data_IF_531649112805
#
_entry.id   IF_531649112805
#
_cell.length_a   1.000
_cell.length_b   1.000
_cell.length_c   1.000
_cell.angle_alpha   90.00
_cell.angle_beta   90.00
_cell.angle_gamma   90.00
#
_symmetry.space_group_name_H-M   'P 1'
#
loop_
_entity.id
_entity.type
_entity.pdbx_description
1 polymer ?
#
# COMPACT_ATOMS: atom_id res chain seq x y z
N UNK A 1 -0.23 -11.33 13.50
CA UNK A 1 -1.45 -11.42 14.42
C UNK A 1 -2.64 -12.01 14.11
N UNK A 2 -3.41 -13.04 14.79
CA UNK A 2 -5.18 -13.71 14.45
C UNK A 2 -5.32 -11.80 14.67
N UNK A 3 -5.94 -11.65 13.80
CA UNK A 3 -7.05 -10.78 13.61
C UNK A 3 -7.79 -10.62 14.61
N UNK A 4 -7.72 -9.35 15.97
CA UNK A 4 -9.34 -9.06 16.89
C UNK A 4 -10.43 -9.30 16.51
N UNK A 5 -10.76 -10.23 16.96
CA UNK A 5 -12.15 -10.59 16.50
C UNK A 5 -13.01 -8.95 16.89
N UNK A 6 -13.93 -8.53 15.68
CA UNK A 6 -14.87 -7.55 15.80
C UNK A 6 -15.55 -7.49 17.11
N UNK A 7 -15.54 -6.70 18.09
CA UNK A 7 -16.11 -6.61 19.31
C UNK A 7 -17.65 -6.57 19.35
N UNK A 8 -18.69 -7.01 19.44
CA UNK A 8 -20.07 -6.57 19.84
C UNK A 8 -20.56 -6.06 20.85
N UNK A 9 -20.38 -4.19 20.67
CA UNK A 9 -21.00 -3.50 21.82
C UNK A 9 -22.28 -3.82 22.55
N UNK A 10 -23.13 -4.30 21.60
CA UNK A 10 -24.36 -4.36 21.62
C UNK A 10 -24.82 -5.62 21.77
N UNK A 11 -25.71 -6.54 22.87
CA UNK A 11 -25.81 -8.05 23.34
C UNK A 11 -27.25 -8.00 22.28
N UNK A 12 -27.77 -7.31 22.43
CA UNK A 12 -28.93 -7.65 21.76
C UNK A 12 -28.72 -7.71 19.97
N UNK A 13 -29.64 -8.72 19.95
CA UNK A 13 -30.17 -9.05 18.19
C UNK A 13 -31.66 -8.43 17.60
N UNK A 14 -32.14 -9.28 16.92
CA UNK A 14 -33.51 -8.62 16.19
C UNK A 14 -34.70 -9.51 17.20
N UNK A 15 -34.52 -10.83 17.74
CA UNK A 15 -34.85 -11.71 18.35
C UNK A 15 -34.98 -11.02 20.34
N UNK A 16 -34.03 -10.74 20.46
CA UNK A 16 -34.06 -10.13 21.75
C UNK A 16 -35.08 -8.72 21.83
N UNK A 17 -34.91 -7.89 20.86
CA UNK A 17 -35.63 -6.69 20.75
C UNK A 17 -36.56 -6.65 20.68
N UNK A 18 -37.32 -7.98 19.67
CA UNK A 18 -39.00 -7.75 19.67
C UNK A 18 -39.38 -8.70 20.88
N UNK A 19 -38.58 -9.50 21.66
CA UNK A 19 -38.83 -10.15 23.21
C UNK A 19 -39.42 -9.51 24.45
N UNK A 20 -38.06 -7.97 24.09
CA UNK A 20 -37.95 -6.93 24.56
C UNK A 20 -39.05 -5.40 24.88
N UNK A 21 -39.33 -5.37 23.42
CA UNK A 21 -40.47 -4.81 23.30
C UNK A 21 -42.25 -5.57 23.95
N UNK A 22 -42.39 -6.85 23.20
CA UNK A 22 -43.11 -7.26 24.15
C UNK A 22 -43.29 -7.88 25.37
N UNK A 23 -42.42 -7.94 26.33
CA UNK A 23 -42.46 -7.61 27.58
C UNK A 23 -42.69 -6.47 28.57
N UNK A 24 -42.23 -5.51 27.91
CA UNK A 24 -42.43 -4.43 27.94
C UNK A 24 -43.85 -3.60 28.06
N UNK A 25 -44.45 -3.89 27.10
CA UNK A 25 -45.60 -3.86 26.47
C UNK A 25 -46.69 -4.46 27.56
N UNK A 26 -46.79 -5.76 27.56
CA UNK A 26 -47.22 -6.31 28.40
C UNK A 26 -46.63 -5.94 30.30
N UNK A 27 -45.84 -5.22 30.51
CA UNK A 27 -45.58 -4.65 31.87
C UNK A 27 -46.24 -3.49 31.93
N UNK A 28 -45.97 -2.87 31.06
CA UNK A 28 -46.65 -1.44 31.14
C UNK A 28 -48.31 -0.83 30.73
N UNK A 29 -48.80 -1.99 30.35
CA UNK A 29 -49.86 -1.87 29.92
C UNK A 29 -51.06 -2.87 30.38
N UNK A 30 -50.47 -4.58 30.62
CA UNK A 30 -51.65 -5.57 31.36
C UNK A 30 -51.72 -6.00 29.61
N UNK A 31 -51.75 -7.58 30.07
CA UNK A 31 -51.97 -8.39 29.48
C UNK A 31 -53.60 -8.46 29.29
N UNK A 32 -54.76 -7.92 29.82
CA UNK A 32 -55.77 -7.23 29.60
C UNK A 32 -56.42 -6.97 28.26
N UNK A 33 -55.35 -5.54 27.68
CA UNK A 33 -55.37 -4.51 26.78
C UNK A 33 -54.51 -5.63 25.31
N UNK A 34 -53.82 -6.12 25.61
CA UNK A 34 -53.29 -6.79 24.11
C UNK A 34 -52.56 -8.00 24.63
N UNK A 35 -52.87 -9.32 24.43
CA UNK A 35 -52.09 -10.64 25.15
C UNK A 35 -51.75 -11.56 23.43
N UNK A 36 -51.97 -11.02 22.10
CA UNK A 36 -52.21 -11.51 20.65
C UNK A 36 -50.71 -10.74 20.71
N UNK A 37 -49.87 -11.88 20.27
CA UNK A 37 -48.44 -11.48 20.02
C UNK A 37 -48.13 -12.88 19.10
N UNK A 38 -49.18 -13.44 18.45
CA UNK A 38 -48.93 -14.10 17.48
C UNK A 38 -48.16 -13.36 15.90
N UNK A 39 -47.52 -14.33 15.12
CA UNK A 39 -46.70 -13.85 13.70
C UNK A 39 -48.08 -12.94 12.71
N UNK A 40 -48.92 -13.55 12.66
CA UNK A 40 -49.83 -12.66 12.05
C UNK A 40 -50.71 -11.96 12.27
N UNK A 41 -50.27 -11.43 13.84
CA UNK A 41 -50.80 -10.29 14.76
C UNK A 41 -50.43 -8.49 13.76
N UNK A 42 -50.99 -8.06 13.07
CA UNK A 42 -50.57 -6.90 12.56
C UNK A 42 -49.79 -5.99 13.65
N UNK A 43 -49.54 -5.83 14.89
CA UNK A 43 -49.07 -5.05 16.27
C UNK A 43 -47.86 -6.40 16.42
N UNK A 44 -47.72 -7.40 16.22
CA UNK A 44 -46.27 -7.96 15.95
C UNK A 44 -45.60 -8.07 14.97
N UNK A 45 -46.59 -7.16 13.66
CA UNK A 45 -45.61 -6.76 12.26
C UNK A 45 -44.70 -5.53 12.48
N UNK A 46 -45.84 -4.50 13.52
CA UNK A 46 -45.01 -3.77 13.86
C UNK A 46 -44.28 -3.58 14.88
N UNK A 47 -43.99 -4.39 15.25
CA UNK A 47 -42.95 -5.09 16.51
C UNK A 47 -41.45 -4.99 16.15
N UNK A 48 -41.85 -6.28 14.79
CA UNK A 48 -41.10 -6.81 14.25
C UNK A 48 -40.26 -5.83 13.30
N UNK A 49 -40.90 -4.57 12.63
CA UNK A 49 -40.52 -3.99 11.96
C UNK A 49 -39.61 -2.38 12.95
N UNK A 50 -39.72 -2.59 13.94
CA UNK A 50 -39.45 -1.72 14.64
C UNK A 50 -38.09 -2.49 15.19
N UNK A 51 -38.21 -3.59 15.34
CA UNK A 51 -37.26 -4.55 16.05
C UNK A 51 -36.01 -4.40 14.92
N UNK A 52 -36.30 -4.74 13.45
CA UNK A 52 -35.45 -4.42 12.14
C UNK A 52 -34.77 -3.37 11.94
N UNK A 53 -35.55 -2.26 12.53
CA UNK A 53 -34.92 -0.91 11.87
C UNK A 53 -33.77 -0.32 13.48
N UNK A 54 -33.68 -0.93 15.15
CA UNK A 54 -33.35 -1.17 16.13
C UNK A 54 -32.36 -1.71 15.97
N UNK A 55 -32.34 -3.10 15.37
CA UNK A 55 -30.91 -3.81 14.98
C UNK A 55 -29.99 -3.58 14.15
N UNK A 56 -30.89 -2.34 13.01
CA UNK A 56 -29.87 -1.98 12.16
C UNK A 56 -28.96 -0.89 12.59
N UNK A 57 -29.74 -0.19 13.43
CA UNK A 57 -29.07 0.85 13.97
C UNK A 57 -28.22 0.90 14.98
N UNK A 58 -28.34 -0.75 15.76
CA UNK A 58 -27.38 -1.39 16.77
C UNK A 58 -26.20 -2.18 16.20
N UNK A 59 -26.31 -2.71 14.59
CA UNK A 59 -25.22 -3.11 13.56
C UNK A 59 -24.50 -1.46 13.20
N UNK A 60 -25.07 -0.76 12.92
CA UNK A 60 -24.26 1.02 12.73
C UNK A 60 -23.23 1.21 14.09
N UNK A 61 -24.05 1.10 14.93
CA UNK A 61 -23.41 1.57 16.32
C UNK A 61 -22.17 0.69 16.69
N UNK A 62 -22.00 -0.44 16.35
CA UNK A 62 -21.07 -1.32 16.75
C UNK A 62 -20.18 -1.05 15.82
N UNK A 63 -20.40 -1.22 14.46
CA UNK A 63 -19.73 -1.18 13.21
C UNK A 63 -18.38 0.80 13.85
N UNK A 64 -19.52 1.58 14.12
CA UNK A 64 -18.69 2.99 14.28
C UNK A 64 -17.66 2.92 15.91
N UNK A 65 -18.22 1.85 16.44
CA UNK A 65 -17.08 1.81 17.83
C UNK A 65 -16.02 0.75 17.96
N UNK A 66 -16.28 -0.07 16.59
CA UNK A 66 -14.59 -1.12 16.22
C UNK A 66 -14.14 0.09 14.90
N UNK A 67 -15.00 1.05 14.44
CA UNK A 67 -13.79 2.01 13.40
C UNK A 67 -12.99 3.04 14.30
N UNK A 68 -13.22 2.67 15.73
CA UNK A 68 -12.74 4.29 16.07
C UNK A 68 -11.14 3.36 17.29
N UNK A 69 -11.05 2.02 16.79
CA UNK A 69 -9.96 1.64 17.01
C UNK A 69 -9.11 0.89 15.90
N UNK A 70 -7.75 1.37 16.06
CA UNK A 70 -6.84 0.91 14.54
C UNK A 70 -6.76 -0.72 14.58
N UNK A 71 -6.51 -1.38 15.72
CA UNK A 71 -6.67 -2.97 15.43
C UNK A 71 -8.02 -3.56 14.61
N UNK A 72 -9.26 -2.80 15.26
CA UNK A 72 -10.79 -3.35 14.60
C UNK A 72 -11.19 -2.62 13.68
N UNK A 73 -10.30 -1.57 13.05
CA UNK A 73 -11.14 -0.58 12.05
C UNK A 73 -10.91 -1.28 10.65
N UNK A 74 -12.19 -1.00 9.74
CA UNK A 74 -12.16 -1.50 8.41
C UNK A 74 -11.56 -0.90 7.43
N UNK A 75 -12.65 0.43 7.65
CA UNK A 75 -12.09 1.58 6.25
C UNK A 75 -10.55 2.20 6.68
N UNK A 76 -10.19 1.99 5.18
CA UNK A 76 -9.24 3.05 4.74
C UNK A 76 -8.89 4.75 5.96
N UNK A 77 -9.94 5.23 5.18
CA UNK A 77 -9.89 6.22 5.34
C UNK A 77 -9.97 6.69 7.29
N UNK A 78 -10.05 6.10 7.93
CA UNK A 78 -10.43 6.07 9.06
C UNK A 78 -9.03 5.69 9.73
N UNK A 79 -8.62 4.48 9.35
CA UNK A 79 -7.14 4.32 9.57
C UNK A 79 -6.51 5.30 9.73
N UNK A 80 -6.40 5.91 8.20
CA UNK A 80 -5.51 7.61 7.50
C UNK A 80 -5.66 8.52 9.46
N UNK A 81 -6.43 8.37 9.37
CA UNK A 81 -7.20 9.69 10.54
C UNK A 81 -6.68 9.41 11.84
N UNK A 82 -6.78 8.05 12.19
CA UNK A 82 -6.00 7.46 13.11
C UNK A 82 -4.40 7.43 13.20
N UNK A 83 -3.76 7.24 11.92
CA UNK A 83 -2.25 7.22 12.61
C UNK A 83 -2.18 8.95 12.09
N UNK A 84 -2.64 9.92 11.55
CA UNK A 84 -2.21 11.38 12.21
C UNK A 84 -1.93 11.69 13.11
N UNK A 85 -3.18 10.80 14.54
CA UNK A 85 -2.75 11.03 15.87
C UNK A 85 -1.27 11.11 16.54
N UNK A 86 -0.88 9.70 15.97
CA UNK A 86 0.12 9.33 16.30
C UNK A 86 1.18 9.88 15.14
N UNK A 87 1.47 10.82 14.31
CA UNK A 87 2.30 11.11 13.21
C UNK A 87 3.24 10.24 12.47
N UNK A 88 1.83 8.80 12.18
CA UNK A 88 2.22 7.83 11.17
C UNK A 88 1.66 8.12 10.27
N UNK A 89 2.41 8.74 8.93
CA UNK A 89 1.62 8.89 7.86
C UNK A 89 2.07 7.28 6.70
N UNK A 90 0.76 6.86 6.39
CA UNK A 90 0.65 5.79 5.87
C UNK A 90 1.41 5.84 4.42
N UNK A 91 2.17 5.03 3.41
CA UNK A 91 2.86 5.11 2.46
C UNK A 91 1.39 5.09 1.43
N UNK A 92 2.04 5.93 0.06
CA UNK A 92 0.67 6.40 -1.05
C UNK A 92 1.64 5.70 -1.89
N UNK A 93 0.99 5.46 -3.04
CA UNK A 93 1.28 5.03 -4.36
C UNK A 93 2.84 5.41 -4.90
N UNK A 94 3.32 4.33 -5.06
CA UNK A 94 4.97 4.97 -5.51
C UNK A 94 4.63 4.62 -7.32
N UNK A 95 5.65 5.79 -8.11
CA UNK A 95 5.87 5.16 -9.21
C UNK A 95 7.64 4.56 -9.70
N UNK A 96 7.05 3.68 -10.62
CA UNK A 96 8.17 2.86 -10.95
C UNK A 96 9.27 3.98 -11.66
N UNK A 97 10.56 3.98 -11.82
CA UNK A 97 12.04 4.72 -12.08
C UNK A 97 12.46 4.29 -13.31
N UNK A 98 13.10 4.17 -13.68
CA UNK A 98 13.80 3.22 -15.40
C UNK A 98 14.93 4.03 -15.46
N UNK A 99 15.73 3.71 -16.13
CA UNK A 99 17.15 3.82 -16.74
C UNK A 99 16.46 3.97 -17.99
N UNK A 100 16.63 5.12 -19.21
CA UNK A 100 16.56 4.92 -20.41
C UNK A 100 17.52 5.69 -21.08
N UNK A 101 18.01 4.53 -22.01
CA UNK A 101 19.14 4.90 -23.30
C UNK A 101 18.03 5.96 -24.58
N UNK A 102 18.72 6.92 -24.57
CA UNK A 102 17.86 7.45 -26.03
C UNK A 102 19.36 7.66 -26.70
N UNK A 103 18.91 7.26 -27.80
CA UNK A 103 19.63 6.98 -29.33
C UNK A 103 19.18 7.64 -30.43
N UNK A 104 19.83 7.45 -31.34
CA UNK A 104 20.04 8.37 -32.77
C UNK A 104 20.68 7.66 -33.80
N UNK A 105 20.04 7.17 -34.85
CA UNK A 105 20.37 6.18 -35.97
C UNK A 105 22.16 6.89 -36.43
N UNK A 106 22.25 7.63 -36.75
CA UNK A 106 23.73 8.94 -37.24
C UNK A 106 24.07 9.80 -36.39
N UNK A 107 25.36 9.59 -36.36
CA UNK A 107 25.67 10.84 -35.52
C UNK A 107 25.40 12.13 -35.75
N UNK A 108 25.31 13.13 -35.13
CA UNK A 108 24.74 14.52 -35.64
C UNK A 108 25.96 15.29 -35.07
N UNK A 109 26.18 16.79 -36.24
CA UNK A 109 26.75 17.57 -35.70
C UNK A 109 26.92 18.67 -34.62
N UNK A 110 25.79 18.46 -33.99
CA UNK A 110 25.47 19.41 -32.79
C UNK A 110 25.21 18.51 -31.81
N UNK A 111 24.57 19.26 -30.73
CA UNK A 111 23.89 18.26 -29.11
C UNK A 111 22.44 18.13 -29.78
N UNK A 112 21.98 16.63 -29.61
CA UNK A 112 20.54 16.57 -30.05
C UNK A 112 20.03 16.66 -27.90
N UNK A 113 18.82 17.14 -27.98
CA UNK A 113 18.30 17.43 -26.46
C UNK A 113 16.49 16.46 -26.59
N UNK A 114 16.76 15.93 -26.12
CA UNK A 114 15.36 15.33 -25.68
C UNK A 114 14.73 16.66 -23.97
N UNK A 115 14.12 17.16 -24.08
CA UNK A 115 13.56 17.90 -23.37
C UNK A 115 13.16 17.22 -21.83
N UNK A 116 13.25 17.67 -20.45
CA UNK A 116 12.71 17.45 -19.36
C UNK A 116 11.61 17.33 -19.29
N UNK A 117 10.93 16.21 -18.83
CA UNK A 117 9.23 15.80 -18.74
C UNK A 117 8.54 15.07 -20.28
N UNK A 118 9.44 15.10 -21.29
CA UNK A 118 9.46 14.37 -22.18
C UNK A 118 8.75 12.70 -22.23
N UNK A 119 7.29 12.44 -22.79
CA UNK A 119 6.30 11.42 -22.44
C UNK A 119 7.09 9.93 -22.96
N UNK A 120 7.20 8.93 -22.50
CA UNK A 120 7.58 8.20 -22.97
C UNK A 120 7.01 6.64 -22.68
N UNK A 121 6.56 5.68 -23.68
CA UNK A 121 5.46 5.42 -23.54
C UNK A 121 6.27 3.67 -23.59
N UNK A 122 5.02 3.03 -23.06
CA UNK A 122 4.80 1.42 -23.59
C UNK A 122 3.97 0.89 -24.63
N UNK A 123 4.41 -0.14 -25.25
CA UNK A 123 3.34 -0.45 -26.25
C UNK A 123 1.71 -0.90 -25.32
N UNK A 124 1.65 -0.75 -24.22
CA UNK A 124 0.58 -1.30 -23.10
C UNK A 124 -0.20 0.67 -22.49
N UNK A 125 0.94 1.26 -23.25
CA UNK A 125 0.45 2.48 -23.09
C UNK A 125 0.98 3.22 -22.02
N UNK A 126 1.13 2.94 -21.23
CA UNK A 126 2.07 3.39 -19.96
C UNK A 126 3.12 3.91 -20.21
N UNK A 127 2.82 5.07 -19.45
CA UNK A 127 3.32 6.86 -19.30
C UNK A 127 4.94 6.78 -18.16
N UNK A 128 5.71 7.53 -18.76
CA UNK A 128 7.05 7.32 -18.08
C UNK A 128 7.62 8.68 -18.44
N UNK A 129 8.03 9.71 -17.41
CA UNK A 129 8.76 11.00 -17.92
C UNK A 129 10.17 11.42 -17.81
N UNK A 130 10.70 11.86 -18.85
CA UNK A 130 11.95 11.71 -18.28
C UNK A 130 12.43 12.75 -17.35
N UNK A 131 13.39 12.37 -15.89
CA UNK A 131 13.36 13.70 -15.17
C UNK A 131 14.86 14.85 -15.31
N UNK A 132 15.09 14.85 -16.13
CA UNK A 132 16.02 15.33 -17.05
C UNK A 132 15.94 15.83 -18.57
N UNK A 133 17.04 16.53 -18.92
CA UNK A 133 17.15 16.58 -20.62
C UNK A 133 18.26 15.37 -20.49
N UNK A 134 17.98 14.89 -21.77
CA UNK A 134 19.02 13.94 -22.06
C UNK A 134 19.56 14.45 -22.96
N UNK A 135 20.71 14.46 -23.06
CA UNK A 135 21.70 15.50 -24.15
C UNK A 135 22.40 14.45 -24.97
N UNK A 136 22.37 14.32 -26.03
CA UNK A 136 22.98 13.34 -26.79
C UNK A 136 24.19 14.58 -26.98
N UNK A 137 25.59 13.72 -27.11
CA UNK A 137 26.95 15.38 -27.71
C UNK A 137 26.58 15.07 -28.99
N UNK A 138 27.53 16.50 -29.52
CA UNK A 138 27.78 16.25 -31.27
C UNK A 138 28.81 15.10 -31.11
N UNK A 139 28.40 14.08 -32.57
CA UNK A 139 29.24 12.78 -32.82
C UNK A 139 29.18 11.55 -31.69
N UNK A 140 28.48 11.93 -30.94
CA UNK A 140 27.96 10.61 -29.99
C UNK A 140 26.82 10.23 -30.50
N UNK A 141 26.42 8.63 -30.44
CA UNK A 141 25.06 8.49 -30.63
C UNK A 141 23.96 8.12 -29.56
N UNK A 142 23.95 8.04 -27.88
CA UNK A 142 23.24 7.43 -27.26
C UNK A 142 23.65 8.42 -26.18
N UNK A 143 22.16 8.52 -25.33
CA UNK A 143 23.00 9.07 -23.68
C UNK A 143 22.11 8.52 -22.47
N UNK A 144 22.18 8.52 -21.47
CA UNK A 144 20.79 7.84 -20.59
C UNK A 144 20.28 9.01 -20.09
N UNK A 145 19.42 9.06 -19.68
CA UNK A 145 18.44 9.55 -18.34
C UNK A 145 17.39 8.60 -18.13
N UNK A 146 17.20 9.53 -16.54
CA UNK A 146 16.15 8.97 -16.06
C UNK A 146 14.88 9.33 -16.47
N UNK A 147 13.78 8.10 -16.10
CA UNK A 147 12.55 8.31 -16.04
C UNK A 147 11.86 7.85 -14.79
N UNK A 148 10.66 8.27 -14.65
CA UNK A 148 9.30 8.24 -13.83
C UNK A 148 8.44 8.20 -14.29
N UNK A 149 7.60 7.01 -13.41
CA UNK A 149 6.20 6.62 -14.21
C UNK A 149 5.27 7.40 -14.11
N UNK A 150 4.32 7.84 -14.26
CA UNK A 150 3.12 8.55 -14.78
C UNK A 150 3.15 9.87 -15.61
N UNK A 151 2.09 10.74 -15.25
CA UNK A 151 1.81 11.65 -16.15
C UNK A 151 1.29 12.76 -15.08
N UNK A 152 2.11 14.41 -16.40
CA UNK A 152 2.38 15.15 -14.93
C UNK A 152 1.11 16.15 -15.51
N UNK A 153 0.37 16.53 -14.82
CA UNK A 153 -0.80 17.47 -15.18
C UNK A 153 -0.75 19.20 -14.36
N UNK A 154 -0.68 20.16 -15.06
CA UNK A 154 -0.82 21.12 -14.49
C UNK A 154 -2.46 21.82 -14.38
N UNK A 155 -3.12 21.88 -13.94
CA UNK A 155 -4.67 22.53 -13.72
C UNK A 155 -4.71 23.49 -12.52
N UNK A 156 -5.96 24.20 -12.80
CA UNK A 156 -6.22 25.36 -12.21
C UNK A 156 -7.50 24.43 -11.40
N UNK A 157 -7.07 24.03 -10.38
CA UNK A 157 -8.09 23.49 -9.73
C UNK A 157 -9.17 24.49 -7.83
N UNK A 158 -9.52 26.12 -8.59
CA UNK A 158 -9.91 26.73 -7.89
C UNK A 158 -9.65 28.58 -7.81
N UNK A 159 -10.66 29.07 -7.71
CA UNK A 159 -9.99 30.52 -7.41
C UNK A 159 -10.22 30.48 -5.66
N UNK A 160 -9.21 31.56 -4.86
CA UNK A 160 -9.32 31.60 -3.71
C UNK A 160 -10.92 32.80 -3.36
N UNK A 161 -11.45 32.51 -2.20
CA UNK A 161 -12.41 33.44 -1.67
C UNK A 161 -11.81 34.14 -0.45
N UNK A 162 -10.80 34.46 0.03
CA UNK A 162 -10.23 35.17 1.04
C UNK A 162 -10.39 34.71 2.30
N UNK A 163 -11.06 33.81 2.53
CA UNK A 163 -11.81 33.31 3.74
C UNK A 163 -10.65 31.99 4.13
N UNK A 164 -10.73 31.77 5.73
CA UNK A 164 -9.66 30.97 6.43
C UNK A 164 -10.02 29.39 6.31
N UNK A 165 -9.05 28.44 5.83
CA UNK A 165 -9.17 27.08 5.90
C UNK A 165 -9.57 26.70 4.61
N UNK A 166 -9.54 27.20 3.36
CA UNK A 166 -10.06 26.82 2.14
C UNK A 166 -9.23 25.47 1.85
N UNK A 167 -10.14 24.42 1.52
CA UNK A 167 -9.89 22.94 1.03
C UNK A 167 -10.47 22.74 -0.93
N UNK A 168 -9.22 22.69 -1.59
CA UNK A 168 -9.41 22.28 -2.52
C UNK A 168 -9.03 20.86 -3.12
N UNK A 169 -10.44 20.00 -4.02
CA UNK A 169 -9.93 18.79 -4.51
C UNK A 169 -9.85 18.58 -6.12
N UNK A 170 -8.08 18.02 -6.25
CA UNK A 170 -7.44 17.89 -7.79
C UNK A 170 -8.59 17.11 -8.53
N UNK A 171 -9.16 17.58 -9.56
CA UNK A 171 -9.70 17.29 -10.72
C UNK A 171 -9.67 15.37 -11.00
N UNK A 172 -8.24 14.76 -10.82
CA UNK A 172 -8.16 13.65 -11.50
C UNK A 172 -7.98 12.86 -10.20
N UNK A 173 -8.23 11.36 -9.95
CA UNK A 173 -7.51 10.45 -9.37
C UNK A 173 -6.34 9.75 -9.32
N UNK A 174 -5.92 9.24 -8.82
CA UNK A 174 -4.75 8.24 -9.29
C UNK A 174 -3.41 9.01 -8.65
N UNK A 175 -4.34 10.01 -7.85
CA UNK A 175 -2.62 11.09 -7.80
C UNK A 175 -0.94 10.08 -6.96
N UNK A 176 0.07 10.59 -7.21
CA UNK A 176 0.90 9.64 -6.50
C UNK A 176 1.39 11.16 -5.55
N UNK A 177 1.46 12.30 -5.96
CA UNK A 177 1.99 13.17 -5.72
C UNK A 177 1.64 14.96 -6.22
N UNK A 178 1.89 15.55 -5.19
CA UNK A 178 1.74 17.23 -5.88
C UNK A 178 3.06 17.38 -6.23
N UNK A 179 3.54 18.12 -6.90
CA UNK A 179 4.82 19.00 -7.24
C UNK A 179 4.79 20.19 -7.02
N UNK A 180 3.97 20.81 -7.39
CA UNK A 180 4.25 22.60 -7.57
C UNK A 180 2.58 22.97 -6.87
N UNK A 181 2.41 24.02 -5.81
CA UNK A 181 1.07 24.79 -6.05
C UNK A 181 1.72 26.10 -6.65
N UNK A 182 1.00 27.18 -7.14
CA UNK A 182 1.27 28.32 -7.68
C UNK A 182 0.28 28.97 -7.27
N UNK A 183 0.12 30.40 -6.59
CA UNK A 183 -1.05 31.14 -6.75
C UNK A 183 -0.12 32.89 -6.94
N UNK A 184 -0.97 33.34 -7.92
CA UNK A 184 -0.81 34.76 -8.43
C UNK A 184 1.42 34.80 -8.94
N UNK A 185 1.40 33.33 -9.15
CA UNK A 185 3.00 33.19 -9.92
C UNK A 185 4.09 33.12 -8.36
N UNK A 186 3.51 32.78 -7.36
CA UNK A 186 4.49 32.51 -6.53
C UNK A 186 4.13 31.24 -6.01
N UNK A 187 5.39 30.38 -5.72
CA UNK A 187 5.06 28.88 -5.65
C UNK A 187 5.16 28.97 -3.77
N UNK A 188 4.28 28.15 -3.64
CA UNK A 188 4.09 27.73 -2.27
C UNK A 188 4.68 26.42 -1.76
N UNK A 189 4.92 26.50 -0.50
CA UNK A 189 5.34 24.88 -0.12
C UNK A 189 4.83 24.11 0.56
N UNK A 190 4.77 22.99 -0.01
CA UNK A 190 3.89 21.61 0.93
C UNK A 190 5.28 21.62 2.31
N UNK A 191 3.77 21.52 3.32
CA UNK A 191 4.08 21.48 4.90
C UNK A 191 3.35 20.11 5.30
N UNK A 192 4.08 19.45 5.83
CA UNK A 192 3.13 18.16 6.76
C UNK A 192 2.32 18.67 7.97
N UNK A 193 2.51 19.83 8.29
CA UNK A 193 1.41 20.46 9.49
C UNK A 193 1.84 22.17 9.37
N UNK A 194 0.59 22.67 9.41
CA UNK A 194 0.07 24.06 9.86
C UNK A 194 0.43 24.89 11.28
N UNK A 195 0.68 23.99 11.72
CA UNK A 195 -0.07 24.30 13.58
C UNK A 195 1.44 25.54 13.81
N UNK A 196 2.65 24.71 13.27
CA UNK A 196 3.78 25.79 13.74
C UNK A 196 4.16 26.52 12.67
N UNK A 197 3.73 26.93 11.51
CA UNK A 197 4.00 27.86 10.69
C UNK A 197 3.37 29.56 11.08
N UNK A 198 4.36 30.10 10.65
CA UNK A 198 4.56 31.85 10.76
C UNK A 198 2.99 32.45 9.64
N UNK A 199 2.34 33.05 10.07
CA UNK A 199 1.31 34.13 9.29
C UNK A 199 1.18 34.16 8.17
N UNK A 200 2.59 34.71 7.83
CA UNK A 200 2.74 34.84 6.39
C UNK A 200 3.00 33.62 5.55
N UNK A 201 3.62 32.45 6.54
CA UNK A 201 3.87 31.65 5.30
C UNK A 201 2.80 31.13 4.29
N UNK A 202 3.32 31.01 3.20
CA UNK A 202 3.07 30.75 1.62
C UNK A 202 3.10 29.40 2.02
N UNK A 203 2.47 28.49 2.51
CA UNK A 203 2.74 26.83 2.63
C UNK A 203 1.00 26.33 2.80
N UNK A 204 0.96 25.35 2.32
CA UNK A 204 -0.20 24.59 2.03
C UNK A 204 0.35 22.73 2.51
N UNK A 205 -1.01 22.40 2.96
CA UNK A 205 -0.92 20.73 3.32
C UNK A 205 -1.70 19.96 1.95
N UNK A 206 -0.71 18.74 1.66
CA UNK A 206 -1.01 18.38 0.45
C UNK A 206 -1.70 16.37 1.13
N UNK A 207 -3.07 16.01 0.73
CA UNK A 207 -3.60 14.85 1.77
C UNK A 207 -4.11 13.90 0.44
N UNK A 208 -3.39 12.76 0.24
CA UNK A 208 -3.72 11.88 -0.33
C UNK A 208 -4.93 10.98 0.09
N UNK A 209 -5.96 10.87 -0.22
CA UNK A 209 -7.45 9.69 0.51
C UNK A 209 -6.76 8.46 -0.19
N UNK A 210 -7.79 7.72 0.80
CA UNK A 210 -8.09 6.26 -0.01
C UNK A 210 -8.28 6.09 -1.20
N UNK A 211 -8.80 6.77 -1.74
CA UNK A 211 -9.10 6.54 -3.22
C UNK A 211 -7.96 7.11 -4.27
N UNK A 212 -6.93 7.43 -3.60
CA UNK A 212 -5.99 8.23 -4.47
C UNK A 212 -6.20 9.22 -5.00
N UNK A 213 -7.51 10.08 -4.36
CA UNK A 213 -7.55 12.04 -4.62
C UNK A 213 -6.56 12.88 -4.08
N UNK A 214 -6.69 13.85 -3.78
CA UNK A 214 -5.52 14.57 -3.53
C UNK A 214 -6.18 16.12 -3.07
N UNK A 215 -6.26 16.67 -1.46
CA UNK A 215 -6.99 17.96 -1.13
C UNK A 215 -5.76 18.39 -0.57
N UNK A 216 -5.79 20.03 -1.47
CA UNK A 216 -4.89 21.15 -0.62
C UNK A 216 -5.83 21.69 0.13
N UNK A 217 -4.87 22.19 1.12
CA UNK A 217 -5.45 22.86 2.37
C UNK A 217 -4.88 24.25 2.72
N UNK A 218 -5.30 24.91 3.02
CA UNK A 218 -4.45 26.39 3.37
C UNK A 218 -4.49 26.96 4.50
N UNK A 219 -3.84 27.86 4.87
CA UNK A 219 -3.82 28.20 6.30
C UNK A 219 -4.92 29.58 6.66
N UNK A 220 -5.10 29.46 8.21
CA UNK A 220 -5.98 30.29 8.32
C UNK A 220 -5.76 32.06 8.97
N UNK A 221 -4.64 32.77 8.14
CA UNK A 221 -4.07 33.97 8.63
C UNK A 221 -3.58 33.76 9.77
N UNK A 222 -2.93 32.93 11.08
CA UNK A 222 -2.26 32.33 12.34
C UNK A 222 -1.70 31.53 11.52
N UNK A 223 -1.77 30.35 11.19
CA UNK A 223 -0.65 29.23 11.20
C UNK A 223 -1.31 28.96 9.44
N UNK A 224 0.19 29.58 8.89
CA UNK A 224 0.06 29.89 7.41
C UNK A 224 -0.86 30.99 6.76
N UNK A 225 -0.24 31.66 5.63
CA UNK A 225 -1.14 32.42 5.16
C UNK A 225 -2.40 32.24 4.37
N UNK A 226 -3.21 33.06 4.06
CA UNK A 226 -4.30 32.93 3.08
C UNK A 226 -4.31 33.45 2.13
N UNK A 227 -4.92 32.44 0.85
CA UNK A 227 -4.63 33.30 -0.47
C UNK A 227 -5.67 34.18 -0.38
N UNK A 228 -4.95 35.55 -1.51
CA UNK A 228 -5.77 36.60 -1.30
C UNK A 228 -7.13 36.22 -2.05
N UNK A 229 -8.33 37.01 -1.93
CA UNK A 229 -9.57 36.61 -2.50
C UNK A 229 -9.40 37.12 -4.53
N UNK A 230 -9.86 36.28 -4.94
CA UNK A 230 -10.09 35.94 -6.43
C UNK A 230 -8.94 35.92 -7.26
N UNK A 231 -7.67 35.13 -6.17
CA UNK A 231 -6.64 34.48 -6.47
C UNK A 231 -6.46 33.12 -7.47
N UNK A 232 -6.29 33.18 -8.45
CA UNK A 232 -6.09 31.70 -9.21
C UNK A 232 -5.17 30.42 -8.42
N UNK A 233 -5.85 29.07 -8.04
CA UNK A 233 -4.80 28.31 -7.35
C UNK A 233 -4.44 27.56 -8.96
N UNK A 234 -3.53 27.29 -9.22
CA UNK A 234 -3.04 26.26 -10.25
C UNK A 234 -2.11 25.13 -9.24
N UNK A 235 -2.08 23.87 -9.78
CA UNK A 235 -1.65 22.95 -8.93
C UNK A 235 -0.83 21.75 -10.05
N UNK A 236 0.55 21.71 -10.25
CA UNK A 236 0.80 20.73 -10.78
C UNK A 236 1.48 19.43 -9.93
N UNK A 237 0.99 18.10 -10.57
CA UNK A 237 0.42 17.05 -9.77
C UNK A 237 0.76 16.11 -10.93
N UNK A 238 1.40 14.57 -10.00
CA UNK A 238 1.52 13.40 -11.30
C UNK A 238 0.33 12.74 -10.79
N UNK A 239 -0.42 12.05 -11.88
CA UNK A 239 -1.07 11.17 -12.04
C UNK A 239 -0.38 9.15 -12.51
N UNK A 240 -0.31 8.46 -11.82
CA UNK A 240 0.55 7.20 -11.97
C UNK A 240 0.54 6.37 -10.58
N UNK A 241 1.85 5.27 -10.72
CA UNK A 241 1.93 4.61 -9.20
C UNK A 241 1.06 3.42 -9.40
N UNK A 242 2.07 2.49 -9.12
CA UNK A 242 1.49 0.93 -8.65
C UNK A 242 2.65 -0.02 -8.99
N UNK A 243 2.68 -0.95 -8.76
CA UNK A 243 3.56 -2.40 -9.58
C UNK A 243 3.25 -2.37 -10.65
N UNK A 244 2.21 -1.43 -11.34
CA UNK A 244 2.00 -1.99 -13.09
C UNK A 244 3.23 -0.76 -13.83
N UNK A 245 3.75 -0.01 -12.91
CA UNK A 245 5.03 0.58 -13.46
C UNK A 245 6.11 -0.06 -13.61
N UNK A 246 6.13 -1.34 -12.56
CA UNK A 246 7.45 -1.88 -12.94
C UNK A 246 7.76 -3.13 -13.82
N UNK A 247 8.27 -2.50 -15.41
CA UNK A 247 7.96 -3.04 -16.34
C UNK A 247 9.21 -3.65 -17.12
N UNK A 248 9.32 -4.69 -17.74
CA UNK A 248 10.28 -5.66 -18.53
C UNK A 248 11.49 -4.26 -18.99
N UNK A 249 12.95 -4.97 -19.20
CA UNK A 249 13.44 -4.42 -20.45
C UNK A 249 12.89 -4.51 -21.78
N UNK A 250 13.34 -3.31 -22.09
CA UNK A 250 13.21 -2.90 -23.71
C UNK A 250 11.46 -3.24 -23.99
N UNK A 251 11.06 -2.65 -23.04
CA UNK A 251 9.12 -2.27 -23.17
C UNK A 251 8.94 -0.99 -23.17
N UNK A 252 9.81 0.11 -22.55
CA UNK A 252 9.36 1.12 -23.38
C UNK A 252 10.43 2.01 -24.56
N UNK A 253 9.53 1.71 -25.61
CA UNK A 253 10.31 1.67 -26.89
C UNK A 253 9.61 2.97 -27.61
N UNK A 254 8.96 4.09 -27.45
CA UNK A 254 8.28 4.98 -27.88
C UNK A 254 8.28 6.25 -26.97
N UNK A 255 8.39 7.45 -28.26
CA UNK A 255 8.76 8.59 -27.67
C UNK A 255 7.55 9.25 -28.20
N UNK A 256 6.66 10.01 -26.91
CA UNK A 256 5.51 11.27 -27.43
C UNK A 256 6.46 12.17 -28.46
N UNK A 257 7.21 13.34 -27.51
CA UNK A 257 8.14 14.05 -27.98
C UNK A 257 9.22 14.15 -28.55
N UNK A 258 9.56 15.40 -29.22
CA UNK A 258 9.93 15.39 -29.91
C UNK A 258 11.74 16.00 -29.70
N UNK A 259 12.69 15.16 -29.99
CA UNK A 259 14.09 16.36 -29.41
C UNK A 259 14.13 16.65 -30.94
N UNK A 260 15.26 18.09 -30.44
CA UNK A 260 15.67 18.93 -31.23
C UNK A 260 17.51 19.18 -31.15
N UNK A 261 17.91 19.22 -32.10
CA UNK A 261 19.41 19.93 -32.36
C UNK A 261 19.62 21.56 -31.62
N UNK A 262 20.81 21.84 -30.91
CA UNK A 262 21.43 23.02 -31.00
C UNK A 262 21.22 24.35 -32.42
N UNK A 263 20.10 23.87 -32.65
CA UNK A 263 19.56 25.17 -34.04
C UNK A 263 18.01 24.91 -34.10
N UNK A 264 17.59 24.53 -33.17
CA UNK A 264 15.87 23.88 -32.94
C UNK A 264 15.39 23.33 -34.17
N UNK A 265 16.21 22.40 -34.98
CA UNK A 265 15.63 21.11 -35.94
C UNK A 265 15.13 20.14 -35.06
N UNK A 266 14.34 19.18 -35.62
CA UNK A 266 13.40 18.08 -35.21
C UNK A 266 14.34 17.21 -35.35
N UNK A 267 14.83 16.03 -34.42
CA UNK A 267 15.56 14.81 -34.63
C UNK A 267 14.65 13.53 -34.13
N UNK A 268 14.87 13.05 -34.76
CA UNK A 268 14.07 11.67 -34.73
C UNK A 268 15.27 10.98 -33.29
N UNK A 269 14.57 10.51 -32.40
CA UNK A 269 15.16 9.56 -31.74
C UNK A 269 14.81 8.18 -31.12
N UNK A 270 15.29 7.53 -30.56
CA UNK A 270 14.88 5.96 -30.40
C UNK A 270 14.94 5.61 -28.93
N UNK A 271 14.41 5.43 -28.03
CA UNK A 271 14.55 5.21 -26.80
C UNK A 271 14.52 3.67 -26.16
N UNK A 272 14.44 3.20 -25.05
CA UNK A 272 14.82 1.94 -25.12
C UNK A 272 15.18 2.14 -23.31
N UNK A 273 14.61 0.82 -22.38
CA UNK A 273 14.95 0.26 -21.13
C UNK A 273 16.06 -0.70 -20.95
N UNK A 274 17.03 -0.49 -20.94
CA UNK A 274 17.65 -1.42 -21.04
C UNK A 274 17.75 -2.88 -19.97
N UNK A 275 17.27 -1.78 -18.40
CA UNK A 275 17.24 -2.43 -17.22
C UNK A 275 15.78 -2.82 -16.92
N UNK A 276 15.09 -3.33 -15.65
CA UNK A 276 13.88 -3.21 -15.62
C UNK A 276 13.53 -2.18 -14.80
N UNK A 277 12.23 -1.36 -15.18
CA UNK A 277 11.94 -0.23 -14.24
C UNK A 277 11.50 -1.14 -13.20
N UNK A 278 11.67 0.08 -12.28
CA UNK A 278 11.19 -0.62 -10.41
C UNK A 278 11.31 0.42 -9.38
N UNK A 279 10.70 -0.15 -8.33
CA UNK A 279 10.34 0.87 -7.03
C UNK A 279 8.76 1.25 -7.07
N UNK A 280 8.41 1.03 -8.30
CA UNK A 280 6.59 1.06 -8.30
C UNK A 280 5.86 0.04 -7.17
N UNK A 281 5.21 0.98 -6.35
CA UNK A 281 4.69 0.44 -5.03
C UNK A 281 3.28 0.51 -5.24
N UNK A 282 2.38 -0.58 -4.53
CA UNK A 282 0.80 0.28 -4.47
C UNK A 282 0.70 0.83 -2.88
N UNK A 283 -0.19 1.35 -2.55
CA UNK A 283 -0.37 2.29 -1.52
C UNK A 283 -0.20 1.19 -0.25
N UNK A 284 -0.22 1.22 0.93
CA UNK A 284 0.12 0.27 2.01
C UNK A 284 -0.94 -0.19 2.18
N UNK A 285 -1.20 -1.12 2.76
CA UNK A 285 -2.34 -2.00 3.08
C UNK A 285 -2.88 -2.00 4.44
N UNK A 286 -4.17 -2.13 4.85
CA UNK A 286 -5.04 -1.96 6.26
C UNK A 286 -4.12 -2.65 6.69
N UNK A 287 -3.89 -4.04 6.89
CA UNK A 287 -2.87 -4.85 7.49
C UNK A 287 -1.34 -4.28 7.81
N UNK A 288 -0.92 -4.04 7.01
CA UNK A 288 0.05 -3.07 6.97
C UNK A 288 0.34 -2.08 7.88
N UNK A 289 -0.33 -1.63 7.62
CA UNK A 289 -0.65 0.00 8.61
C UNK A 289 -1.21 -0.48 10.46
N UNK A 290 -2.18 -2.01 10.23
CA UNK A 290 -2.52 -2.04 11.59
C UNK A 290 -1.09 -2.74 12.39
N UNK A 291 -0.17 -3.15 11.58
CA UNK A 291 1.40 -3.98 12.34
C UNK A 291 2.15 -2.59 12.23
N UNK A 292 2.46 -1.83 11.21
CA UNK A 292 3.69 -0.82 10.99
C UNK A 292 3.31 0.71 12.07
N UNK A 293 2.03 1.23 12.47
CA UNK A 293 1.78 2.32 12.80
C UNK A 293 1.89 2.39 14.45
N UNK A 294 1.79 1.34 15.02
CA UNK A 294 2.28 1.24 16.78
C UNK A 294 3.54 0.88 16.59
N UNK A 295 4.37 -0.02 15.88
CA UNK A 295 5.45 -0.01 15.88
C UNK A 295 6.75 1.56 15.66
N UNK A 296 6.17 1.83 14.80
CA UNK A 296 6.48 3.02 14.22
C UNK A 296 6.49 4.12 15.26
N UNK A 297 5.65 4.73 16.64
CA UNK A 297 5.20 5.20 17.23
C UNK A 297 6.18 4.51 18.42
N UNK A 298 6.34 3.49 18.72
CA UNK A 298 7.32 3.30 19.84
C UNK A 298 8.48 3.80 19.79
N UNK A 299 9.06 3.65 18.34
CA UNK A 299 10.81 4.36 18.24
C UNK A 299 11.05 5.79 18.56
N UNK A 300 9.82 6.57 18.69
CA UNK A 300 10.00 7.86 19.66
C UNK A 300 10.61 9.17 18.15
N UNK A 301 10.89 8.77 17.11
CA UNK A 301 11.55 9.27 15.78
C UNK A 301 12.92 9.42 16.09
N UNK A 302 13.45 8.08 16.85
CA UNK A 302 15.12 7.56 16.83
C UNK A 302 14.88 6.00 16.99
N UNK A 303 16.08 5.86 16.21
CA UNK A 303 16.45 4.12 16.29
C UNK A 303 17.64 3.91 17.58
N UNK A 304 17.06 3.22 18.13
CA UNK A 304 17.80 2.56 19.56
C UNK A 304 18.05 1.08 19.49
N UNK A 305 16.62 0.46 19.45
CA UNK A 305 16.49 -0.90 19.21
C UNK A 305 16.72 -1.53 17.77
N UNK A 306 16.90 -2.88 17.67
CA UNK A 306 16.92 -3.61 16.27
C UNK A 306 15.57 -3.20 15.22
N UNK A 307 14.45 -3.30 16.12
CA UNK A 307 13.12 -2.89 15.76
C UNK A 307 12.91 -1.96 15.12
N UNK A 308 13.92 -0.58 16.13
CA UNK A 308 13.42 0.80 15.37
C UNK A 308 14.03 0.85 14.06
N UNK A 309 15.51 0.43 13.86
CA UNK A 309 16.17 0.52 12.69
C UNK A 309 15.12 -0.57 11.51
N UNK A 310 14.40 -1.71 11.90
CA UNK A 310 13.58 -2.35 11.14
C UNK A 310 12.58 -1.20 10.43
N UNK A 311 12.08 -0.91 11.69
CA UNK A 311 10.99 -0.05 11.18
C UNK A 311 10.93 1.32 10.27
N UNK A 312 12.23 2.34 10.99
CA UNK A 312 12.63 3.10 9.87
C UNK A 312 12.76 2.55 8.41
N UNK A 313 13.80 1.49 8.26
CA UNK A 313 13.98 0.98 7.06
C UNK A 313 12.72 0.52 6.07
N UNK A 314 11.69 -0.22 7.03
CA UNK A 314 10.64 -0.10 5.80
C UNK A 314 9.84 0.75 5.69
N UNK A 315 9.53 1.93 7.04
CA UNK A 315 8.95 3.41 6.41
C UNK A 315 9.99 4.06 5.38
N UNK A 316 10.76 3.54 4.81
CA UNK A 316 11.45 4.19 3.46
C UNK A 316 10.80 3.75 2.45
N UNK A 317 10.54 4.88 1.69
CA UNK A 317 9.78 4.57 0.41
C UNK A 317 11.07 3.19 -0.62
N UNK A 318 10.03 2.36 -1.48
CA UNK A 318 11.09 1.49 -2.08
C UNK A 318 11.06 0.34 -1.51
N UNK A 319 11.24 0.21 0.12
CA UNK A 319 11.92 -0.98 0.44
C UNK A 319 10.99 -1.89 1.22
N UNK A 320 10.86 -2.87 0.85
CA UNK A 320 9.43 -3.98 0.82
C UNK A 320 9.46 -4.47 2.09
N UNK A 321 10.67 -5.11 2.91
CA UNK A 321 11.33 -5.65 3.77
C UNK A 321 12.76 -5.53 4.43
N UNK A 322 12.91 -5.57 6.26
CA UNK A 322 14.06 -5.04 6.40
C UNK A 322 14.21 -6.25 7.76
N UNK A 323 15.53 -6.34 7.81
CA UNK A 323 15.86 -7.02 9.39
C UNK A 323 17.55 -6.43 9.44
N UNK A 324 17.16 -5.71 10.78
CA UNK A 324 18.86 -5.64 11.47
C UNK A 324 19.19 -6.33 12.19
N UNK A 325 20.65 -6.25 12.20
CA UNK A 325 21.06 -7.54 13.38
C UNK A 325 22.39 -6.80 13.88
N UNK A 326 22.44 -6.80 15.24
CA UNK A 326 23.47 -6.17 15.76
C UNK A 326 25.02 -7.57 15.76
N UNK A 327 26.14 -6.89 14.50
CA UNK A 327 27.06 -7.69 15.23
C UNK A 327 27.78 -7.13 15.96
N UNK A 328 28.83 -7.50 17.05
CA UNK A 328 29.84 -7.36 17.69
C UNK A 328 31.49 -7.46 16.80
N UNK A 329 31.43 -6.71 15.95
CA UNK A 329 32.74 -6.79 15.24
C UNK A 329 34.30 -6.73 16.62
N UNK A 330 35.23 -7.61 16.05
CA UNK A 330 36.31 -7.23 17.21
C UNK A 330 36.65 -6.06 17.50
N UNK A 331 36.95 -5.62 18.14
CA UNK A 331 36.58 -4.01 18.63
C UNK A 331 35.83 -2.78 18.74
N UNK A 332 34.66 -3.25 18.03
CA UNK A 332 33.51 -1.90 17.63
C UNK A 332 31.94 -2.39 18.23
N UNK A 333 32.26 -1.79 19.12
CA UNK A 333 30.61 -1.68 19.70
C UNK A 333 29.62 -1.16 18.75
N UNK A 334 28.56 -1.70 18.83
CA UNK A 334 27.34 -1.10 17.98
C UNK A 334 27.13 -1.18 16.29
N UNK A 335 28.21 -1.79 15.56
CA UNK A 335 27.88 -2.38 14.20
C UNK A 335 26.61 -2.66 13.74
N UNK A 336 25.54 -2.32 13.26
CA UNK A 336 24.45 -3.02 12.91
C UNK A 336 24.44 -3.04 11.75
N UNK A 337 24.01 -4.14 10.92
CA UNK A 337 23.81 -4.65 9.52
C UNK A 337 22.18 -5.06 9.03
N UNK A 338 22.07 -3.75 8.29
CA UNK A 338 20.78 -3.75 7.93
C UNK A 338 20.08 -4.25 6.32
N UNK A 339 19.59 -5.60 6.42
CA UNK A 339 18.98 -6.11 5.56
C UNK A 339 18.39 -5.73 4.89
N UNK A 340 18.06 -5.30 3.59
CA UNK A 340 16.57 -4.99 3.12
C UNK A 340 16.63 -5.96 1.75
N UNK A 341 15.21 -5.85 1.33
CA UNK A 341 14.76 -6.42 0.09
C UNK A 341 13.34 -5.47 -0.38
N UNK A 342 13.87 -5.07 -1.72
CA UNK A 342 12.45 -4.36 -2.30
C UNK A 342 11.53 -5.20 -2.82
N UNK A 343 10.44 -4.32 -3.36
CA UNK A 343 9.20 -5.07 -4.18
C UNK A 343 10.12 -5.19 -5.35
N UNK A 344 9.16 -7.04 -5.32
CA UNK A 344 9.44 -7.51 -7.02
C UNK A 344 8.59 -6.67 -8.48
N UNK A 345 8.27 -7.18 -9.42
CA UNK A 345 8.02 -6.93 -10.23
C UNK A 345 6.51 -7.57 -10.65
N UNK A 346 6.25 -8.18 -10.01
CA UNK A 346 5.00 -9.05 -9.95
C UNK A 346 4.32 -9.24 -8.15
N UNK A 347 2.62 -8.66 -7.84
CA UNK A 347 2.57 -8.76 -6.45
C UNK A 347 3.00 -10.04 -5.90
N UNK A 348 3.53 -10.11 -4.41
CA UNK A 348 3.92 -11.11 -3.76
C UNK A 348 5.33 -11.19 -3.87
N UNK A 349 6.47 -10.61 -5.08
CA UNK A 349 7.60 -10.89 -5.13
C UNK A 349 8.50 -9.96 -4.39
N UNK A 350 9.85 -10.05 -4.42
CA UNK A 350 10.53 -9.55 -3.79
C UNK A 350 11.87 -9.72 -4.47
N UNK A 351 12.77 -8.40 -4.45
CA UNK A 351 14.23 -8.43 -5.16
C UNK A 351 14.70 -7.26 -4.73
N UNK A 352 16.33 -7.71 -5.16
CA UNK A 352 17.44 -7.21 -3.94
C UNK A 352 16.75 -5.34 -4.79
N UNK A 353 17.95 -4.47 -3.11
CA UNK A 353 17.67 -2.96 -3.51
C UNK A 353 19.38 -2.65 -4.92
N UNK A 354 18.81 -1.51 -5.42
CA UNK A 354 19.57 -1.01 -6.55
C UNK A 354 20.70 -0.28 -5.01
N UNK A 355 22.32 -0.33 -5.84
CA UNK A 355 22.76 1.05 -4.76
C UNK A 355 22.50 2.28 -4.28
N UNK A 356 22.08 2.77 -5.64
CA UNK A 356 21.53 4.19 -5.12
C UNK A 356 20.60 4.04 -4.03
N UNK A 357 19.33 3.12 -3.78
CA UNK A 357 18.65 3.23 -2.98
C UNK A 357 19.28 2.48 -1.49
N UNK A 358 20.13 2.08 -1.60
CA UNK A 358 21.00 1.55 -0.60
C UNK A 358 21.34 2.68 0.18
N UNK A 359 21.79 3.20 -0.88
CA UNK A 359 22.75 4.58 -0.55
C UNK A 359 21.67 6.10 -0.01
N UNK A 360 20.85 6.06 -0.24
CA UNK A 360 19.56 7.03 0.28
C UNK A 360 18.82 6.66 1.48
N UNK A 361 18.57 5.36 1.61
CA UNK A 361 18.42 4.56 2.83
C UNK A 361 19.13 5.27 3.88
N UNK A 362 20.57 4.61 3.51
CA UNK A 362 21.37 4.59 4.70
C UNK A 362 21.66 5.77 5.39
N UNK A 363 21.14 7.39 4.11
CA UNK A 363 21.19 8.53 4.56
C UNK A 363 20.12 9.13 5.24
N UNK A 364 19.10 8.49 4.99
CA UNK A 364 17.64 8.68 5.76
C UNK A 364 17.71 7.96 7.38
N UNK A 365 18.09 6.62 7.71
CA UNK A 365 18.64 6.46 8.70
C UNK A 365 19.08 6.92 9.68
N UNK A 366 20.62 7.42 9.02
CA UNK A 366 21.63 8.46 9.74
C UNK A 366 20.98 9.41 10.59
N UNK A 367 20.29 9.70 9.97
CA UNK A 367 19.52 11.40 10.98
C UNK A 367 18.89 10.90 12.03
N UNK A 368 18.40 9.46 11.99
CA UNK A 368 18.22 8.88 13.77
C UNK A 368 18.39 7.92 13.93
N UNK A 369 19.58 7.71 13.76
CA UNK A 369 20.72 6.62 14.46
C UNK A 369 21.01 6.91 15.95
N UNK A 370 21.61 6.49 16.72
CA UNK A 370 22.56 6.96 17.64
C UNK A 370 24.18 7.55 17.51
N UNK A 371 24.38 8.34 17.59
CA UNK A 371 25.88 9.09 17.54
C UNK A 371 27.12 7.69 17.87
N UNK A 372 26.89 6.82 18.43
CA UNK A 372 27.68 5.96 18.15
C UNK A 372 27.28 4.76 17.36
N UNK A 373 26.34 4.43 16.79
CA UNK A 373 25.91 3.32 15.70
C UNK A 373 26.76 2.94 14.47
N UNK A 374 27.36 2.66 14.05
CA UNK A 374 27.50 1.93 12.55
C UNK A 374 26.58 1.32 11.85
N UNK A 375 25.97 1.63 10.83
CA UNK A 375 25.51 0.97 9.88
C UNK A 375 25.90 0.61 8.67
N UNK A 376 24.96 -0.34 7.86
CA UNK A 376 26.13 -1.03 7.19
C UNK A 376 24.42 -1.78 5.95
N UNK A 377 24.29 -1.43 4.87
CA UNK A 377 22.81 -1.92 4.36
C UNK A 377 23.12 -2.66 3.26
N UNK A 378 22.93 -3.87 3.58
CA UNK A 378 22.85 -5.33 2.51
C UNK A 378 21.82 -5.73 2.04
N UNK A 379 21.80 -6.49 1.19
CA UNK A 379 21.09 -7.00 0.44
C UNK A 379 20.36 -8.50 1.35
N UNK A 380 18.83 -8.15 1.95
CA UNK A 380 18.31 -9.60 2.09
C UNK A 380 18.14 -10.69 1.55
N UNK A 381 17.86 -11.88 1.69
CA UNK A 381 17.60 -13.10 0.56
C UNK A 381 16.52 -13.38 0.74
N UNK A 382 15.96 -14.36 0.03
CA UNK A 382 14.32 -14.68 0.03
C UNK A 382 14.92 -16.66 -0.72
N UNK A 383 13.49 -17.12 0.16
CA UNK A 383 13.35 -18.40 -0.56
C UNK A 383 11.88 -18.95 -1.02
N UNK A 384 11.97 -19.35 -2.10
CA UNK A 384 10.22 -19.91 -2.80
C UNK A 384 10.13 -20.99 -1.87
N UNK A 385 8.74 -21.07 -1.21
CA UNK A 385 8.08 -22.10 -0.84
C UNK A 385 7.29 -22.96 -1.56
N UNK A 386 6.95 -23.81 -2.26
CA UNK A 386 6.54 -24.61 -3.68
C UNK A 386 5.04 -25.42 -2.31
N UNK A 387 4.19 -25.74 -2.39
CA UNK A 387 2.99 -26.25 -1.81
C UNK A 387 2.57 -27.54 -2.71
N UNK A 388 2.56 -28.53 -2.85
CA UNK A 388 1.96 -29.47 -3.09
C UNK A 388 1.49 -30.83 -2.43
N UNK A 389 -0.11 -31.00 -2.82
CA UNK A 389 -0.29 -32.29 -1.92
C UNK A 389 -1.89 -32.31 -2.84
N UNK A 390 -2.55 -33.88 -1.77
CA UNK A 390 -4.23 -34.19 -2.12
C UNK A 390 -4.90 -33.84 -0.87
N UNK A 391 -6.21 -32.97 -1.91
CA UNK A 391 -7.15 -32.21 -0.84
C UNK A 391 -8.39 -33.25 -1.39
N UNK A 392 -9.28 -34.00 -0.44
CA UNK A 392 -10.13 -34.44 -0.13
C UNK A 392 -11.45 -33.36 0.17
N UNK A 393 -12.53 -33.09 -1.11
CA UNK A 393 -13.62 -32.32 -0.16
C UNK A 393 -14.89 -32.86 -0.44
N UNK A 394 -15.84 -32.34 0.46
CA UNK A 394 -17.59 -32.81 0.19
C UNK A 394 -18.08 -32.35 -0.56
N UNK A 395 -18.80 -33.72 -0.93
CA UNK A 395 -19.53 -33.57 -2.03
C UNK A 395 -20.76 -32.20 -2.25
N UNK A 396 -20.52 -31.09 -3.26
CA UNK A 396 -21.35 -29.85 -3.40
C UNK A 396 -20.71 -28.97 -3.26
N UNK A 397 -19.63 -28.90 -3.15
CA UNK A 397 -18.86 -27.84 -3.56
C UNK A 397 -17.90 -27.94 -4.89
N UNK A 398 -17.41 -26.69 -5.34
CA UNK A 398 -16.97 -26.58 -6.61
C UNK A 398 -14.92 -26.70 -6.06
N UNK A 399 -14.55 -27.53 -7.02
CA UNK A 399 -12.78 -27.76 -7.05
C UNK A 399 -12.67 -26.30 -7.37
N UNK A 400 -12.95 -26.11 -8.40
CA UNK A 400 -12.11 -24.37 -8.62
C UNK A 400 -12.14 -23.45 -7.67
N UNK A 401 -13.23 -23.68 -7.07
CA UNK A 401 -13.84 -22.57 -5.89
C UNK A 401 -12.68 -22.74 -4.55
N UNK A 402 -12.97 -23.90 -4.24
CA UNK A 402 -11.45 -24.53 -3.03
C UNK A 402 -10.17 -23.94 -3.54
N UNK A 403 -10.00 -24.55 -4.87
CA UNK A 403 -8.36 -24.55 -4.82
C UNK A 403 -8.58 -22.85 -5.27
N UNK A 404 -9.00 -22.08 -5.83
CA UNK A 404 -8.40 -20.61 -5.66
C UNK A 404 -8.63 -19.84 -4.13
N UNK A 405 -9.55 -20.29 -3.34
CA UNK A 405 -9.72 -20.31 -1.87
C UNK A 405 -8.12 -20.82 -0.97
N UNK A 406 -8.02 -22.02 -1.57
CA UNK A 406 -6.60 -22.67 -1.07
C UNK A 406 -5.37 -21.87 -1.24
N UNK A 407 -4.90 -21.28 -2.61
CA UNK A 407 -4.37 -20.10 -3.42
C UNK A 407 -3.96 -18.87 -2.27
N UNK A 408 -5.71 -18.38 -2.16
CA UNK A 408 -5.86 -17.37 -1.08
C UNK A 408 -5.54 -17.15 0.47
N UNK A 409 -5.56 -18.47 1.03
CA UNK A 409 -5.12 -18.57 2.26
C UNK A 409 -3.55 -18.96 2.19
N UNK A 410 -3.13 -19.68 1.66
CA UNK A 410 -1.81 -19.71 1.43
C UNK A 410 -1.28 -18.35 1.15
N UNK A 411 -1.32 -17.55 0.58
CA UNK A 411 -1.22 -15.94 -0.10
C UNK A 411 -0.71 -15.59 1.26
N UNK A 412 -1.98 -15.59 1.78
CA UNK A 412 -2.09 -14.88 2.97
C UNK A 412 -0.74 -15.43 3.90
N UNK A 413 -0.29 -16.62 4.45
CA UNK A 413 0.36 -16.74 5.38
C UNK A 413 1.97 -16.35 4.75
N UNK A 414 2.18 -15.97 3.39
CA UNK A 414 3.51 -15.85 3.08
C UNK A 414 3.38 -14.49 2.63
N UNK A 415 2.40 -13.65 2.87
CA UNK A 415 2.19 -12.21 2.32
C UNK A 415 3.29 -11.56 3.00
N UNK A 416 4.29 -10.98 2.37
CA UNK A 416 5.18 -10.13 2.09
C UNK A 416 5.24 -8.94 3.29
N UNK A 417 4.05 -8.37 3.16
CA UNK A 417 3.46 -7.42 4.23
C UNK A 417 3.50 -7.64 5.40
N UNK A 418 2.70 -9.24 5.97
CA UNK A 418 2.48 -9.38 7.01
C UNK A 418 3.89 -10.65 7.44
N UNK A 419 3.97 -11.22 6.27
CA UNK A 419 5.07 -12.27 7.28
C UNK A 419 6.71 -11.91 7.16
N UNK A 420 7.69 -12.29 8.41
CA UNK A 420 9.02 -11.17 8.55
C UNK A 420 10.17 -12.29 8.39
N UNK A 421 10.89 -11.29 7.74
CA UNK A 421 12.62 -12.20 7.51
C UNK A 421 12.89 -12.70 8.80
N UNK A 422 13.47 -14.36 8.46
CA UNK A 422 14.00 -15.35 9.65
C UNK A 422 12.25 -15.81 10.28
N UNK A 423 11.10 -15.67 9.73
CA UNK A 423 10.31 -15.94 10.37
C UNK A 423 10.15 -17.47 9.85
N UNK A 424 9.73 -18.30 10.58
CA UNK A 424 9.67 -20.24 10.64
C UNK A 424 7.85 -20.09 10.00
N UNK A 425 8.03 -20.98 8.44
CA UNK A 425 6.62 -21.18 8.57
C UNK A 425 6.50 -22.76 9.31
N UNK A 426 5.83 -23.19 9.77
CA UNK A 426 5.09 -24.19 10.45
C UNK A 426 4.32 -24.76 9.96
N UNK A 427 4.60 -26.15 9.62
CA UNK A 427 3.92 -27.26 8.89
C UNK A 427 2.30 -26.94 9.25
N UNK A 428 1.75 -27.14 10.81
CA UNK A 428 0.80 -26.90 11.43
C UNK A 428 -0.09 -25.62 11.07
N UNK A 429 0.59 -24.32 10.22
CA UNK A 429 -0.18 -23.39 10.02
C UNK A 429 -0.59 -23.43 8.67
N UNK A 430 0.13 -23.84 7.90
CA UNK A 430 -0.24 -24.49 6.26
C UNK A 430 -1.48 -25.45 6.43
N UNK A 431 -1.60 -26.42 7.73
CA UNK A 431 -2.61 -27.56 7.49
C UNK A 431 -4.12 -26.81 8.09
N UNK A 432 -3.09 -25.84 8.99
CA UNK A 432 -4.60 -24.82 9.54
C UNK A 432 -5.14 -24.04 8.64
N UNK A 433 -4.42 -23.55 7.84
CA UNK A 433 -5.25 -22.41 6.82
C UNK A 433 -5.63 -23.17 5.70
N UNK A 434 -5.70 -24.49 5.39
CA UNK A 434 -6.45 -25.18 4.38
C UNK A 434 -7.45 -25.75 5.19
N UNK A 435 -7.48 -26.00 6.11
CA UNK A 435 -8.71 -27.18 6.99
C UNK A 435 -9.60 -25.98 7.61
N UNK A 436 -9.27 -24.68 7.60
CA UNK A 436 -10.54 -24.10 7.62
C UNK A 436 -10.83 -23.63 6.94
N UNK A 437 -10.75 -24.05 5.34
CA UNK A 437 -11.68 -23.86 4.56
C UNK A 437 -13.30 -24.77 3.97
N UNK A 438 -14.06 -23.81 4.31
CA UNK A 438 -15.12 -24.88 4.32
C UNK A 438 -15.81 -25.58 2.95
N UNK A 439 -15.57 -26.78 3.45
CA UNK A 439 -15.90 -28.11 2.37
C UNK A 439 -14.74 -28.75 2.20
N UNK A 440 -13.60 -28.55 2.89
CA UNK A 440 -12.31 -29.38 2.92
C UNK A 440 -12.55 -30.32 4.00
N UNK A 441 -12.24 -31.84 3.77
CA UNK A 441 -12.35 -32.94 4.79
C UNK A 441 -10.99 -33.09 4.92
N UNK A 442 -9.96 -33.51 4.10
CA UNK A 442 -9.23 -33.81 4.52
C UNK A 442 -7.72 -33.33 3.50
N UNK A 443 -6.35 -33.77 4.00
CA UNK A 443 -5.61 -32.35 3.44
C UNK A 443 -3.89 -33.39 4.00
N UNK A 444 -3.73 -33.82 2.91
CA UNK A 444 -2.15 -34.60 2.77
C UNK A 444 -1.17 -33.69 1.67
N UNK A 445 -0.23 -33.04 2.46
CA UNK A 445 0.67 -32.06 1.63
C UNK A 445 2.05 -33.41 1.59
N UNK A 446 2.54 -33.27 0.39
CA UNK A 446 3.69 -33.47 -0.15
C UNK A 446 4.81 -32.87 0.16
N UNK A 447 4.53 -31.08 -0.14
CA UNK A 447 5.63 -30.28 -0.01
C UNK A 447 5.14 -29.46 0.74
N UNK A 448 5.51 -28.00 1.55
CA UNK A 448 6.41 -28.85 2.35
C UNK A 448 6.57 -30.10 3.65
N UNK A 449 7.37 -30.77 3.76
CA UNK A 449 7.08 -32.24 4.76
C UNK A 449 7.51 -31.55 6.22
N UNK A 450 8.14 -30.75 6.33
CA UNK A 450 8.26 -29.89 7.57
C UNK A 450 8.74 -28.88 7.89
N UNK A 451 8.28 -28.38 8.64
CA UNK A 451 8.92 -26.57 9.31
C UNK A 451 9.68 -26.31 8.32
N UNK A 452 9.87 -25.23 7.75
CA UNK A 452 11.05 -24.00 7.44
C UNK A 452 11.15 -23.41 8.26
N UNK A 453 12.70 -23.10 8.34
CA UNK A 453 13.44 -22.15 9.17
C UNK A 453 14.13 -21.70 8.16
N UNK A 454 13.62 -20.33 7.98
CA UNK A 454 14.72 -19.72 6.90
C UNK A 454 16.03 -19.06 8.14
N UNK A 455 16.76 -18.60 7.14
CA UNK A 455 17.80 -17.30 7.93
C UNK A 455 17.78 -16.64 8.27
N UNK A 456 18.15 -15.55 9.53
CA UNK A 456 17.42 -14.37 9.28
C UNK A 456 17.27 -12.91 8.95
N UNK A 457 18.45 -13.44 7.78
CA UNK A 457 18.11 -12.03 6.87
C UNK A 457 17.71 -13.02 5.39
N UNK A 458 16.83 -13.94 5.45
CA UNK A 458 16.27 -14.54 4.44
C UNK A 458 14.59 -14.19 4.53
N UNK A 459 14.07 -14.47 3.36
CA UNK A 459 12.49 -14.47 3.57
C UNK A 459 12.18 -15.24 3.03
N UNK A 460 10.66 -15.88 3.32
CA UNK A 460 10.30 -16.79 2.43
C UNK A 460 9.03 -16.35 1.88
N UNK A 461 8.82 -16.80 0.36
CA UNK A 461 7.77 -16.33 -0.64
C UNK A 461 7.51 -17.31 -1.11
N UNK A 462 6.04 -16.87 -1.92
CA UNK A 462 5.51 -17.93 -2.02
C UNK A 462 5.75 -18.87 -3.59
N UNK A 463 5.94 -19.52 -3.85
CA UNK A 463 6.27 -20.10 -4.50
C UNK A 463 5.62 -21.08 -5.64
N UNK A 464 5.35 -22.08 -6.46
CA UNK A 464 4.30 -22.91 -7.03
C UNK A 464 3.24 -23.54 -6.14
N UNK A 465 2.16 -23.57 -6.72
CA UNK A 465 0.99 -24.53 -6.07
C UNK A 465 0.23 -25.31 -7.11
N UNK A 466 0.23 -26.47 -6.14
CA UNK A 466 0.36 -27.59 -7.19
C UNK A 466 -0.58 -28.71 -6.03
N UNK A 467 -1.95 -28.53 -6.19
CA UNK A 467 -2.96 -29.23 -5.04
C UNK A 467 -3.77 -30.24 -6.38
N UNK A 468 -3.59 -31.52 -5.88
CA UNK A 468 -4.88 -32.62 -6.74
C UNK A 468 -5.83 -32.93 -5.76
N UNK A 469 -7.43 -31.96 -5.85
CA UNK A 469 -8.65 -32.08 -5.61
C UNK A 469 -9.18 -33.72 -5.63
N UNK A 470 -9.75 -33.66 -5.03
CA UNK A 470 -10.76 -35.07 -5.28
C UNK A 470 -12.03 -35.02 -4.58
N UNK A 471 -12.90 -35.42 -4.98
CA UNK A 471 -14.76 -35.72 -4.32
C UNK A 471 -14.15 -36.90 -3.36
N UNK A 472 -15.38 -36.81 -2.15
CA UNK A 472 -15.49 -37.95 -1.25
C UNK A 472 -15.43 -39.48 -2.11
N UNK A 473 -16.81 -39.32 -2.68
CA UNK A 473 -16.84 -40.35 -2.94
C UNK A 473 -16.51 -41.24 -4.62
N UNK A 474 -15.02 -40.47 -4.77
CA UNK A 474 -13.95 -40.58 -5.91
C UNK A 474 -13.13 -41.81 -5.46
N UNK A 475 -12.81 -41.45 -4.00
CA UNK A 475 -11.91 -42.27 -3.20
C UNK A 475 -11.85 -44.06 -3.21
N UNK A 476 -12.98 -44.51 -2.93
CA UNK A 476 -13.87 -45.75 -2.69
C UNK A 476 -13.56 -47.05 -3.61
N UNK A 477 -12.49 -47.08 -4.57
CA UNK A 477 -12.19 -47.81 -5.64
C UNK A 477 -10.44 -47.89 -6.02
N UNK A 478 -9.97 -48.74 -5.03
CA UNK A 478 -8.84 -49.56 -4.88
C UNK A 478 -8.01 -49.48 -3.64
N UNK A 479 -8.45 -49.72 -2.61
CA UNK A 479 -7.83 -50.59 -1.61
C UNK A 479 -8.92 -51.82 -0.70
N UNK A 480 -8.66 -52.80 -1.26
CA UNK A 480 -9.16 -54.23 -0.17
C UNK A 480 -8.11 -53.98 0.72
N UNK A 481 -8.28 -54.12 2.04
CA UNK A 481 -7.39 -54.44 3.04
C UNK A 481 -8.24 -55.74 3.33
#
# INVERSE_FOLDING_TARGET
MAGLKRFKYTDKDHADIVADCIARIKQTYGEQYWNDFEEDNAGRMLIEAYAYVTDLLLFYLDRQANETYLPTATERQNLINMCKLIAYTPKTSKPAQADITVSIDSGHSSNVTLPIGSALETQEGLVFETTDNAVIKAGELSTHVEAVEGETFEEVIGTSDGEAWQNFYLPRSGVIGVLDVTIAGHNWSCVDSLADQLPEAEVYIAEIDAWRRAEISFGNGKTGKIPDEDEIITVRYRVGGGIAGNVAPYTINNVRDIATDSNGNKVQVSVTNENWASGGAEPESIESIKLWAPRFFETQNRCVTQQDYEAFAIKYDGIAKAKAIVRERSGEANFIRLYVLTYGITEGTVTTANQILKDNLLAYVDRYKMLTDWIEVEDGKWQEVNFSGQVIISDGFSIDKILAQIKEALKSLLDIETHDMGEALRISDVYAAIDNIEGVLFVELDEPQQTITPDINELLVLGNIDFTISLKGSVHRGQNF
#
